data_IF_945243244231
#
_entry.id   IF_945243244231
#
_cell.length_a   1.000
_cell.length_b   1.000
_cell.length_c   1.000
_cell.angle_alpha   90.00
_cell.angle_beta   90.00
_cell.angle_gamma   90.00
#
_symmetry.space_group_name_H-M   'P 1'
#
loop_
_entity.id
_entity.type
_entity.pdbx_description
1 polymer ?
#
# COMPACT_ATOMS: atom_id res chain seq x y z
N UNK A 1 16.06 -24.43 -16.18
CA UNK A 1 16.27 -23.22 -15.85
C UNK A 1 14.68 -22.58 -14.97
N UNK A 2 15.25 -22.52 -13.87
CA UNK A 2 14.29 -22.28 -13.02
C UNK A 2 13.50 -20.87 -12.92
N UNK A 3 12.26 -20.58 -13.59
CA UNK A 3 11.57 -19.22 -14.07
C UNK A 3 10.59 -19.47 -12.91
N UNK A 4 10.08 -19.82 -12.13
CA UNK A 4 8.92 -20.49 -11.29
C UNK A 4 8.65 -20.22 -9.99
N UNK A 5 9.28 -18.75 -10.11
CA UNK A 5 8.94 -17.85 -8.28
C UNK A 5 8.50 -16.33 -7.97
N UNK A 6 8.20 -16.17 -9.77
CA UNK A 6 7.64 -14.82 -9.70
C UNK A 6 6.63 -14.45 -8.57
N UNK A 7 5.26 -15.17 -8.21
CA UNK A 7 4.23 -14.42 -8.28
C UNK A 7 3.04 -15.34 -7.40
N UNK A 8 3.34 -16.11 -6.88
CA UNK A 8 2.30 -17.11 -6.20
C UNK A 8 2.05 -16.72 -4.94
N UNK A 9 0.96 -16.27 -4.12
CA UNK A 9 0.48 -16.89 -3.18
C UNK A 9 0.34 -15.52 -2.04
N UNK A 10 -0.59 -13.99 -2.26
CA UNK A 10 -1.39 -13.45 -1.63
C UNK A 10 -2.81 -14.14 -1.32
N UNK A 11 -2.98 -14.73 -0.56
CA UNK A 11 -4.46 -15.23 -0.12
C UNK A 11 -5.07 -13.70 -0.02
N UNK A 12 -6.88 -13.87 0.37
CA UNK A 12 -7.41 -12.74 0.27
C UNK A 12 -7.26 -12.24 2.01
N UNK A 13 -6.54 -11.07 2.13
CA UNK A 13 -6.14 -10.81 3.62
C UNK A 13 -6.28 -9.27 3.42
N UNK A 14 -7.56 -8.88 4.61
CA UNK A 14 -7.44 -7.28 5.06
C UNK A 14 -6.77 -7.02 6.34
N UNK A 15 -6.41 -6.14 5.93
CA UNK A 15 -5.28 -5.53 7.12
C UNK A 15 -5.87 -4.31 7.90
N UNK A 16 -6.13 -4.27 8.75
CA UNK A 16 -6.41 -2.64 9.68
C UNK A 16 -5.31 -2.39 10.20
N UNK A 17 -5.26 -0.69 9.81
CA UNK A 17 -3.99 -0.37 10.86
C UNK A 17 -4.37 1.29 10.93
N UNK A 18 -4.37 1.57 12.43
CA UNK A 18 -4.52 2.68 13.03
C UNK A 18 -3.21 3.48 12.55
N UNK A 19 -3.84 4.94 12.24
CA UNK A 19 -2.61 5.79 11.83
C UNK A 19 -2.24 7.06 13.11
N UNK A 20 -1.56 6.69 14.18
CA UNK A 20 -0.77 8.08 14.45
C UNK A 20 0.03 9.11 13.99
N UNK A 21 -0.06 10.17 15.01
CA UNK A 21 0.97 11.01 14.70
C UNK A 21 2.46 10.91 15.34
N UNK A 22 3.50 11.46 15.65
CA UNK A 22 4.75 11.52 15.93
C UNK A 22 4.46 11.72 17.87
N UNK A 23 3.27 12.52 17.80
CA UNK A 23 3.19 12.64 19.80
C UNK A 23 2.53 11.07 19.96
N UNK A 24 1.54 10.48 19.34
CA UNK A 24 0.50 9.03 19.87
C UNK A 24 -0.55 9.75 19.25
N UNK A 25 -0.98 10.51 18.60
CA UNK A 25 -2.42 10.91 18.32
C UNK A 25 -2.80 10.51 17.46
N UNK A 26 -3.92 9.66 17.34
CA UNK A 26 -4.58 8.85 16.39
C UNK A 26 -5.34 10.11 15.45
N UNK A 27 -4.92 10.02 14.63
CA UNK A 27 -4.93 10.80 13.31
C UNK A 27 -5.61 10.32 12.02
N UNK A 28 -5.56 8.86 12.19
CA UNK A 28 -6.29 8.38 10.78
C UNK A 28 -6.28 6.89 10.97
N UNK A 29 -6.81 6.01 9.52
CA UNK A 29 -7.23 5.02 9.37
C UNK A 29 -6.42 4.27 8.14
N UNK A 30 -5.65 3.42 7.90
CA UNK A 30 -5.43 2.27 6.70
C UNK A 30 -6.06 1.26 6.98
N UNK A 31 -7.00 0.65 5.15
CA UNK A 31 -7.32 -0.33 5.50
C UNK A 31 -6.52 -0.91 4.07
N UNK A 32 -5.44 -2.17 4.24
CA UNK A 32 -5.28 -3.26 3.08
C UNK A 32 -5.87 -4.14 2.75
N UNK A 33 -6.56 -4.57 1.78
CA UNK A 33 -7.51 -5.43 1.28
C UNK A 33 -6.45 -6.03 0.29
N UNK A 34 -6.02 -7.32 0.70
CA UNK A 34 -4.93 -7.83 -0.92
C UNK A 34 -5.69 -9.23 -1.33
N UNK A 35 -6.46 -9.04 -2.63
CA UNK A 35 -7.15 -10.11 -3.04
C UNK A 35 -6.61 -10.52 -4.14
N UNK A 36 -7.33 -11.46 -4.32
CA UNK A 36 -6.76 -12.62 -5.78
C UNK A 36 -6.77 -11.45 -7.13
N UNK A 37 -7.25 -10.76 -7.28
CA UNK A 37 -6.96 -9.94 -8.01
C UNK A 37 -6.79 -8.67 -8.29
N UNK A 38 -6.99 -7.62 -6.83
CA UNK A 38 -7.30 -6.44 -6.28
C UNK A 38 -6.21 -6.20 -5.39
N UNK A 39 -5.64 -4.98 -5.23
CA UNK A 39 -4.91 -4.54 -3.87
C UNK A 39 -6.28 -3.06 -3.51
N UNK A 40 -6.35 -2.70 -2.48
CA UNK A 40 -7.11 -1.95 -1.76
C UNK A 40 -6.95 -1.48 -1.04
N UNK A 41 -6.38 -0.22 -1.27
CA UNK A 41 -5.85 0.90 0.06
C UNK A 41 -6.11 2.06 -0.15
N UNK A 42 -7.28 2.06 1.21
CA UNK A 42 -7.61 3.46 2.12
C UNK A 42 -6.98 3.88 3.00
N UNK A 43 -6.50 5.18 2.89
CA UNK A 43 -5.67 5.68 3.64
C UNK A 43 -6.39 7.22 4.47
N UNK A 44 -6.76 7.73 5.31
CA UNK A 44 -7.57 9.00 5.71
C UNK A 44 -6.30 9.39 6.49
N UNK A 45 -5.77 10.84 6.74
CA UNK A 45 -5.33 10.92 8.09
C UNK A 45 -4.87 12.56 7.49
N UNK A 46 -4.65 13.46 8.50
CA UNK A 46 -4.30 14.59 8.92
C UNK A 46 -3.27 15.27 8.26
N UNK A 47 -2.80 16.01 6.82
CA UNK A 47 -1.88 16.44 6.31
C UNK A 47 -2.13 18.11 6.37
N UNK A 48 -0.88 18.77 7.03
CA UNK A 48 -1.14 20.43 7.43
C UNK A 48 -2.89 20.94 7.62
N UNK A 49 -3.39 19.78 8.69
CA UNK A 49 -4.88 20.33 8.84
C UNK A 49 -5.60 20.19 7.97
N UNK A 50 -5.69 19.44 6.98
CA UNK A 50 -6.72 18.92 6.20
C UNK A 50 -6.59 17.40 6.29
N UNK A 51 -7.60 17.01 5.77
CA UNK A 51 -7.82 15.25 5.75
C UNK A 51 -7.35 15.25 4.89
N UNK A 52 -6.54 14.32 4.23
CA UNK A 52 -6.48 14.07 2.86
C UNK A 52 -7.20 12.29 3.16
N UNK A 53 -7.72 11.96 1.98
CA UNK A 53 -8.79 10.66 2.01
C UNK A 53 -7.51 10.25 0.50
N UNK A 54 -7.28 9.31 1.21
CA UNK A 54 -6.85 8.24 -0.57
C UNK A 54 -7.61 7.10 -0.61
N UNK A 55 -7.85 6.75 -1.59
CA UNK A 55 -8.84 5.36 -2.33
C UNK A 55 -7.90 4.82 -2.78
N UNK A 56 -7.44 3.72 -2.99
CA UNK A 56 -6.44 3.09 -4.69
C UNK A 56 -7.25 1.98 -4.72
N UNK A 57 -7.41 1.15 -5.57
CA UNK A 57 -8.03 -0.12 -6.36
C UNK A 57 -6.61 -0.39 -7.52
N UNK A 58 -5.75 -1.20 -7.38
CA UNK A 58 -4.53 -1.74 -7.92
C UNK A 58 -5.47 -3.10 -8.98
N UNK A 59 -5.49 -3.15 -10.22
CA UNK A 59 -6.04 -4.72 -10.59
C UNK A 59 -4.83 -5.40 -11.05
N UNK A 60 -4.49 -6.36 -10.40
CA UNK A 60 -3.66 -7.56 -11.11
C UNK A 60 -4.31 -8.64 -11.36
N UNK A 61 -3.40 -10.07 -12.04
CA UNK A 61 -3.47 -11.20 -12.01
C UNK A 61 -2.84 -11.99 -10.77
N UNK A 62 -3.59 -13.01 -10.05
CA UNK A 62 -2.97 -14.50 -9.03
C UNK A 62 -2.52 -13.12 -7.72
N UNK A 63 -2.86 -12.48 -7.27
CA UNK A 63 -2.59 -11.59 -6.09
C UNK A 63 -1.00 -11.12 -6.29
N UNK A 64 -0.56 -10.94 -7.71
CA UNK A 64 1.07 -10.08 -7.88
C UNK A 64 0.84 -8.51 -7.80
N UNK A 65 1.43 -7.68 -7.25
CA UNK A 65 1.15 -6.57 -7.64
C UNK A 65 2.13 -6.06 -9.08
N UNK A 66 3.18 -6.63 -9.40
CA UNK A 66 3.58 -6.56 -10.64
C UNK A 66 2.98 -6.97 -12.00
N UNK A 67 2.22 -7.72 -12.01
CA UNK A 67 0.65 -7.90 -13.08
C UNK A 67 0.02 -7.21 -12.85
N UNK A 68 -0.27 -6.02 -12.50
CA UNK A 68 -0.87 -5.28 -12.48
C UNK A 68 -1.32 -4.62 -14.09
N UNK A 69 -2.67 -3.93 -14.23
CA UNK A 69 -3.34 -3.80 -15.10
C UNK A 69 -3.72 -2.19 -15.43
N UNK A 70 -4.17 -1.91 -14.37
CA UNK A 70 -5.02 -0.88 -14.27
C UNK A 70 -5.33 -0.01 -12.74
N UNK A 71 -4.88 1.05 -12.51
CA UNK A 71 -5.01 1.47 -11.29
C UNK A 71 -5.54 2.90 -11.11
N UNK A 72 -6.43 2.92 -9.69
CA UNK A 72 -7.40 4.29 -9.73
C UNK A 72 -7.36 4.56 -8.47
N UNK A 73 -6.69 5.72 -8.44
CA UNK A 73 -6.64 6.29 -7.11
C UNK A 73 -7.29 7.79 -6.92
N UNK A 74 -8.21 7.63 -6.05
CA UNK A 74 -9.54 9.08 -5.28
C UNK A 74 -8.21 10.14 -4.30
N UNK A 75 -7.23 11.01 -4.57
CA UNK A 75 -6.60 12.22 -3.87
C UNK A 75 -6.98 13.17 -3.76
N UNK A 76 -7.73 13.48 -2.32
CA UNK A 76 -8.36 14.11 -2.13
C UNK A 76 -9.54 15.18 -2.81
N UNK A 77 -10.20 14.17 -3.73
CA UNK A 77 -11.54 13.93 -3.98
C UNK A 77 -11.22 14.22 -5.38
N UNK A 78 -10.03 14.18 -6.51
CA UNK A 78 -9.36 13.78 -7.67
C UNK A 78 -9.04 12.53 -7.82
N UNK A 79 -9.98 12.18 -8.69
CA UNK A 79 -9.64 10.85 -9.71
C UNK A 79 -8.22 10.88 -10.53
N UNK A 80 -7.58 10.09 -10.14
CA UNK A 80 -5.96 9.81 -11.12
C UNK A 80 -6.64 8.08 -11.72
N UNK A 81 -6.26 8.13 -12.38
CA UNK A 81 -6.53 6.83 -12.76
C UNK A 81 -4.92 6.28 -13.94
N UNK A 82 -4.70 5.31 -13.96
CA UNK A 82 -3.14 5.21 -14.13
C UNK A 82 -3.32 3.51 -15.22
N UNK A 83 -3.12 3.08 -16.44
CA UNK A 83 -3.13 1.91 -17.00
C UNK A 83 -1.51 2.01 -17.33
N UNK A 84 -1.47 0.33 -17.40
CA UNK A 84 -0.11 -0.50 -17.63
C UNK A 84 0.13 0.09 -19.07
N UNK A 85 1.36 0.25 -19.22
CA UNK A 85 1.96 0.51 -20.55
C UNK A 85 2.86 -0.03 -21.26
N UNK A 86 2.78 -0.50 -22.28
CA UNK A 86 4.34 -1.18 -22.65
C UNK A 86 5.84 -0.29 -22.54
N UNK A 87 5.41 1.15 -22.47
CA UNK A 87 6.76 1.78 -22.13
C UNK A 87 7.12 1.65 -20.78
N UNK A 88 6.67 1.66 -19.96
CA UNK A 88 6.20 1.10 -18.58
C UNK A 88 7.92 0.42 -18.00
N UNK A 89 8.47 0.61 -16.92
CA UNK A 89 9.84 0.28 -16.93
C UNK A 89 9.48 -1.21 -15.99
N UNK A 90 10.46 -2.67 -16.44
CA UNK A 90 9.94 -4.14 -15.74
C UNK A 90 10.83 -4.40 -14.97
N UNK A 91 10.73 -4.76 -13.96
CA UNK A 91 8.94 -5.22 -12.79
C UNK A 91 8.87 -3.57 -12.20
N UNK A 92 7.74 -3.20 -12.48
CA UNK A 92 7.09 -2.08 -11.80
C UNK A 92 5.53 -2.60 -11.22
N UNK A 93 5.33 -1.21 -10.29
CA UNK A 93 4.00 -1.06 -9.29
C UNK A 93 3.65 0.17 -9.32
N UNK A 94 2.35 0.65 -8.83
CA UNK A 94 1.95 1.84 -8.13
C UNK A 94 2.27 2.24 -7.25
N UNK A 95 2.59 3.12 -6.06
CA UNK A 95 3.08 3.36 -5.22
C UNK A 95 2.21 2.81 -3.98
N UNK A 96 0.75 2.60 -4.20
CA UNK A 96 0.03 2.27 -3.46
C UNK A 96 -0.03 0.41 -3.18
N UNK A 97 0.78 -0.01 -4.28
CA UNK A 97 1.02 -1.42 -4.42
C UNK A 97 2.38 -2.18 -2.96
N UNK A 98 2.79 -1.10 -2.74
CA UNK A 98 3.94 -0.94 -2.40
C UNK A 98 4.43 -1.85 -0.71
N UNK A 99 2.68 -1.91 -0.19
CA UNK A 99 2.53 -2.78 1.70
C UNK A 99 2.55 -4.07 0.42
N UNK A 100 1.89 -4.71 -0.28
CA UNK A 100 1.82 -5.75 -0.88
C UNK A 100 3.11 -6.54 -1.06
N UNK A 101 4.22 -5.42 -1.84
CA UNK A 101 5.65 -6.34 -2.14
C UNK A 101 5.94 -6.09 -0.86
N UNK A 102 6.24 -5.44 0.33
CA UNK A 102 6.52 -5.28 2.07
C UNK A 102 6.10 -6.72 2.11
N UNK A 103 4.58 -6.96 2.31
CA UNK A 103 4.07 -8.18 2.69
C UNK A 103 4.55 -9.65 2.34
N UNK A 104 5.17 -9.71 1.03
CA UNK A 104 5.53 -10.85 0.54
C UNK A 104 6.49 -11.31 1.38
N UNK A 105 7.71 -10.10 0.99
CA UNK A 105 9.16 -10.36 1.85
C UNK A 105 8.53 -11.13 3.35
N UNK A 106 7.51 -9.98 4.05
CA UNK A 106 7.56 -10.37 5.52
C UNK A 106 7.11 -12.13 5.78
N UNK A 107 6.26 -12.55 4.59
CA UNK A 107 6.17 -13.75 4.56
C UNK A 107 6.66 -15.11 3.85
N UNK A 108 8.17 -14.19 3.22
CA UNK A 108 9.01 -15.52 2.26
C UNK A 108 10.65 -14.41 3.09
N UNK A 109 11.20 -14.28 4.18
CA UNK A 109 11.65 -14.11 5.23
C UNK A 109 13.27 -14.21 4.23
N UNK A 110 13.59 -15.48 3.29
CA UNK A 110 14.58 -16.11 3.06
C UNK A 110 14.80 -15.51 1.78
N UNK A 111 13.72 -14.63 1.13
CA UNK A 111 13.93 -13.92 -0.63
C UNK A 111 14.82 -12.70 -0.28
N UNK A 112 15.53 -12.47 -1.02
CA UNK A 112 16.59 -11.66 -1.56
C UNK A 112 15.83 -10.17 -1.62
N UNK A 113 16.28 -8.98 -1.53
CA UNK A 113 15.81 -7.97 -1.69
C UNK A 113 15.00 -7.92 -3.50
N UNK A 114 14.28 -6.95 -3.52
CA UNK A 114 13.29 -6.81 -4.41
C UNK A 114 13.47 -5.33 -5.17
N UNK A 115 14.67 -5.70 -6.03
CA UNK A 115 14.63 -3.87 -6.77
C UNK A 115 13.28 -4.17 -8.11
N UNK A 116 13.01 -2.97 -7.88
CA UNK A 116 11.45 -2.53 -8.75
C UNK A 116 11.41 -1.38 -9.21
N UNK A 117 10.20 -0.67 -9.98
CA UNK A 117 9.94 0.32 -10.51
C UNK A 117 9.02 0.74 -9.66
N UNK A 118 8.60 1.99 -8.85
CA UNK A 118 6.78 2.78 -8.03
C UNK A 118 6.93 3.86 -9.53
N UNK A 119 5.25 3.38 -9.51
CA UNK A 119 4.55 4.88 -10.39
C UNK A 119 4.52 5.71 -9.50
N UNK A 120 4.53 6.81 -9.78
CA UNK A 120 4.24 7.77 -9.07
C UNK A 120 2.89 8.54 -9.87
N UNK A 121 2.07 7.46 -9.39
CA UNK A 121 0.68 7.75 -9.92
C UNK A 121 0.14 9.38 -10.67
N UNK A 122 0.34 10.23 -9.57
CA UNK A 122 0.02 11.78 -10.36
C UNK A 122 0.66 12.33 -11.36
N UNK A 123 1.83 11.83 -11.59
CA UNK A 123 2.67 11.89 -12.50
C UNK A 123 3.22 10.97 -13.80
N UNK A 124 2.72 10.06 -13.50
CA UNK A 124 3.42 8.86 -14.20
C UNK A 124 4.73 8.58 -14.58
N UNK A 125 5.45 9.40 -13.25
CA UNK A 125 6.77 8.69 -13.18
C UNK A 125 7.56 7.78 -12.79
N UNK A 126 8.22 7.26 -13.21
CA UNK A 126 8.73 5.65 -12.55
C UNK A 126 9.95 6.05 -11.79
N UNK A 127 9.95 5.67 -10.75
CA UNK A 127 10.96 6.01 -9.49
C UNK A 127 11.97 4.04 -9.07
N UNK A 128 12.99 4.33 -9.30
CA UNK A 128 14.16 2.90 -8.92
C UNK A 128 13.60 3.22 -7.08
N UNK A 129 13.10 1.99 -6.80
CA UNK A 129 12.70 1.40 -5.99
C UNK A 129 13.46 -0.14 -5.36
N UNK A 130 13.52 -0.36 -4.05
CA UNK A 130 13.89 -1.19 -3.47
C UNK A 130 13.20 -1.70 -1.98
N UNK A 131 12.77 -3.18 -1.98
CA UNK A 131 12.02 -3.35 -1.20
C UNK A 131 13.76 -4.20 -0.03
N UNK A 132 13.90 -4.57 1.14
CA UNK A 132 14.95 -5.14 1.61
C UNK A 132 14.91 -4.87 2.91
N UNK A 133 15.00 -6.86 3.60
CA UNK A 133 15.61 -6.38 5.01
C UNK A 133 16.79 -5.74 5.50
N UNK A 134 16.42 -4.71 6.63
CA UNK A 134 17.23 -4.30 7.19
C UNK A 134 18.05 -4.68 8.07
N UNK A 135 17.40 -5.44 9.44
CA UNK A 135 17.55 -6.05 10.37
C UNK A 135 16.82 -7.59 9.98
N UNK A 136 16.47 -8.43 11.10
CA UNK A 136 15.92 -10.01 11.09
C UNK A 136 14.48 -9.65 11.35
N UNK A 137 13.88 -8.53 11.76
CA UNK A 137 12.18 -7.66 12.04
C UNK A 137 12.32 -6.37 11.71
N UNK A 138 12.75 -6.16 10.47
CA UNK A 138 12.30 -4.75 9.70
C UNK A 138 12.75 -5.10 8.17
N UNK A 139 11.58 -4.32 7.48
CA UNK A 139 12.01 -4.49 5.97
C UNK A 139 12.07 -2.72 5.78
N UNK A 140 11.97 -2.52 4.54
CA UNK A 140 12.56 -0.84 4.41
C UNK A 140 11.71 -0.86 2.89
N UNK A 141 11.17 0.18 2.82
CA UNK A 141 10.94 0.56 1.45
C UNK A 141 12.21 1.98 0.83
N UNK A 142 12.91 1.68 0.27
CA UNK A 142 13.64 2.90 -0.17
C UNK A 142 13.42 3.21 -1.86
N UNK A 143 13.25 4.52 -2.14
CA UNK A 143 13.32 5.28 -3.71
C UNK A 143 14.58 6.14 -3.92
N UNK A 144 14.78 5.80 -4.55
CA UNK A 144 16.15 6.61 -5.60
C UNK A 144 17.37 6.29 -3.95
N UNK A 145 17.17 5.31 -3.59
CA UNK A 145 18.34 4.82 -2.21
C UNK A 145 18.18 5.99 -1.04
N UNK A 146 17.18 6.32 -1.09
CA UNK A 146 16.20 7.12 0.20
C UNK A 146 15.34 5.90 0.96
N UNK A 147 15.69 5.52 2.19
CA UNK A 147 14.48 5.19 2.87
C UNK A 147 12.86 6.11 3.23
N UNK A 148 11.78 5.25 2.66
CA UNK A 148 10.77 6.01 2.48
C UNK A 148 9.70 5.43 3.56
N UNK A 149 9.56 4.00 3.68
CA UNK A 149 9.10 3.33 4.61
C UNK A 149 9.64 2.11 5.44
N UNK A 150 9.62 2.02 6.63
CA UNK A 150 10.03 0.94 7.39
C UNK A 150 8.90 0.49 7.97
N UNK A 151 8.94 -0.77 7.81
CA UNK A 151 8.26 -1.98 8.14
C UNK A 151 8.57 -2.86 8.88
N UNK A 152 8.09 -2.95 10.93
CA UNK A 152 8.43 -3.75 11.46
C UNK A 152 7.56 -4.87 11.57
N UNK A 153 8.15 -5.95 11.69
CA UNK A 153 7.47 -7.68 11.02
C UNK A 153 7.84 -8.39 12.27
N UNK A 154 6.69 -9.29 12.97
CA UNK A 154 6.74 -10.15 13.36
C UNK A 154 6.14 -11.28 13.15
N UNK A 155 7.44 -12.66 13.25
CA UNK A 155 6.61 -13.79 12.26
C UNK A 155 7.11 -13.31 10.50
N UNK A 156 5.66 -13.25 9.97
CA UNK A 156 5.28 -13.38 8.72
C UNK A 156 4.64 -12.30 8.35
N UNK A 157 4.04 -11.05 9.77
CA UNK A 157 3.20 -9.90 9.40
C UNK A 157 4.05 -8.56 9.65
N UNK A 158 3.34 -7.88 9.29
CA UNK A 158 4.03 -6.55 9.06
C UNK A 158 3.17 -5.77 10.63
N UNK A 159 3.68 -5.84 11.38
CA UNK A 159 3.15 -5.15 12.83
C UNK A 159 2.97 -3.56 12.80
N UNK A 160 3.72 -2.88 12.14
CA UNK A 160 3.96 -1.00 12.47
C UNK A 160 4.43 -0.87 10.89
N UNK A 161 4.14 -0.29 10.26
CA UNK A 161 4.70 0.77 9.23
C UNK A 161 4.77 2.55 9.76
N UNK A 162 6.17 2.38 9.00
CA UNK A 162 6.41 4.08 9.17
C UNK A 162 6.73 4.57 8.35
N UNK A 163 6.06 6.09 8.43
CA UNK A 163 5.92 7.00 7.05
C UNK A 163 6.45 8.60 7.42
N UNK A 164 7.62 8.75 7.32
CA UNK A 164 8.33 9.84 7.94
C UNK A 164 7.52 10.64 9.10
N UNK A 165 6.56 11.28 9.70
CA UNK A 165 5.99 11.65 11.04
C UNK A 165 4.76 10.78 11.10
N UNK A 166 4.53 10.00 10.49
CA UNK A 166 3.06 9.10 10.68
C UNK A 166 3.67 7.13 10.71
N UNK A 167 2.84 7.00 12.06
CA UNK A 167 3.05 5.57 12.15
C UNK A 167 1.86 5.38 12.21
N UNK A 168 1.69 3.50 11.43
CA UNK A 168 0.46 2.84 11.61
C UNK A 168 0.57 1.64 12.53
N UNK A 169 0.23 0.79 12.71
CA UNK A 169 0.41 -0.13 13.98
C UNK A 169 -1.59 -0.66 13.61
N UNK A 170 -1.18 -2.26 13.46
CA UNK A 170 -2.19 -2.70 13.40
C UNK A 170 -3.04 -3.08 14.28
N UNK A 171 -4.31 -3.18 14.27
CA UNK A 171 -5.49 -3.35 15.55
C UNK A 171 -6.41 -4.74 14.90
N UNK A 172 -7.01 -4.74 15.30
CA UNK A 172 -7.94 -6.47 15.60
C UNK A 172 -9.07 -6.21 14.47
N UNK A 173 -9.76 -4.85 14.22
CA UNK A 173 -10.87 -4.97 13.57
C UNK A 173 -11.32 -3.62 12.94
N UNK A 174 -12.14 -3.39 12.21
CA UNK A 174 -12.63 -2.22 12.12
C UNK A 174 -13.25 -0.59 12.98
N UNK A 175 -13.90 -1.98 13.98
CA UNK A 175 -14.43 -0.84 15.41
C UNK A 175 -13.21 -0.50 15.81
N UNK A 176 -12.07 -1.20 16.25
CA UNK A 176 -11.09 -0.37 17.03
C UNK A 176 -10.40 0.56 16.02
N UNK A 177 -10.00 0.30 14.80
CA UNK A 177 -9.34 1.30 14.50
C UNK A 177 -10.36 2.33 14.33
N UNK A 178 -11.60 2.44 14.30
CA UNK A 178 -12.38 3.87 14.03
C UNK A 178 -12.89 4.69 15.96
N UNK A 179 -12.41 3.30 16.57
CA UNK A 179 -12.71 3.99 18.39
C UNK A 179 -12.32 5.36 18.39
N UNK A 180 -12.65 6.39 18.41
CA UNK A 180 -12.10 7.51 18.62
C UNK A 180 -11.48 8.23 17.37
N UNK A 181 -11.87 8.13 16.38
CA UNK A 181 -11.40 8.61 15.10
C UNK A 181 -12.40 9.75 15.11
N UNK A 182 -12.11 10.81 14.72
CA UNK A 182 -12.86 12.21 14.58
C UNK A 182 -13.97 11.74 13.22
N UNK A 183 -15.70 12.16 13.68
CA UNK A 183 -16.23 11.79 13.10
C UNK A 183 -16.41 12.19 11.36
N UNK A 184 -15.84 13.36 11.12
CA UNK A 184 -15.12 13.54 9.88
C UNK A 184 -14.49 12.72 8.75
N UNK A 185 -13.82 11.60 9.49
CA UNK A 185 -13.16 10.65 8.93
C UNK A 185 -13.40 9.51 8.64
N UNK A 186 -15.20 9.21 9.38
CA UNK A 186 -15.78 8.05 9.25
C UNK A 186 -16.37 8.49 7.76
N UNK A 187 -15.54 7.58 6.87
CA UNK A 187 -15.81 6.80 5.40
C UNK A 187 -17.00 7.83 4.68
N UNK A 188 -16.50 8.40 3.71
CA UNK A 188 -17.00 8.09 2.24
C UNK A 188 -16.13 7.05 1.63
N UNK A 189 -16.85 5.05 1.68
CA UNK A 189 -15.97 4.08 0.73
C UNK A 189 -16.44 4.47 -0.38
N UNK A 190 -15.79 5.23 -1.35
CA UNK A 190 -16.27 5.71 -2.68
C UNK A 190 -16.32 3.77 -3.36
N UNK A 191 -17.22 3.45 -3.64
CA UNK A 191 -17.53 2.03 -4.09
C UNK A 191 -16.98 2.60 -5.82
N UNK A 192 -16.07 2.47 -5.75
CA UNK A 192 -15.20 2.12 -7.62
C UNK A 192 -16.03 1.32 -8.43
N UNK A 193 -16.66 0.27 -7.98
CA UNK A 193 -17.49 -0.44 -8.49
C UNK A 193 -18.43 0.54 -9.51
N UNK A 194 -19.08 1.33 -8.85
CA UNK A 194 -20.11 2.34 -9.08
C UNK A 194 -20.13 3.44 -10.41
N UNK A 195 -18.73 3.92 -10.11
CA UNK A 195 -18.60 5.14 -10.52
C UNK A 195 -17.87 4.65 -11.93
N UNK A 196 -16.57 3.52 -12.40
CA UNK A 196 -16.82 2.84 -13.56
C UNK A 196 -17.65 2.68 -14.67
N UNK A 197 -19.42 2.17 -14.19
CA UNK A 197 -19.87 1.78 -14.80
C UNK A 197 -20.63 3.41 -15.02
N UNK A 198 -20.51 4.21 -14.41
CA UNK A 198 -21.12 5.39 -15.14
C UNK A 198 -20.13 6.40 -15.64
N UNK A 199 -19.14 6.16 -16.57
CA UNK A 199 -18.56 6.44 -17.94
C UNK A 199 -19.20 6.15 -19.10
#
# INVERSE_FOLDING_TARGET
>A
MLRQSRRAAWGTRTVFKRVDDRKGHKVGAVIHEIGTTTVLTLAVYPRSGRVIQVSSRVECTRANPFTWSYAVHLVNGHLIDVDRTATMPSPCVPSWAEFAVASYLAEHSGHPAIDCWVIDEPTGQPYASRFAWSSGDELTWSVEGGVRVRHAVRGQEIVRSEWGELTSVVVRDEDELLAGIAPEIRYSVVDFVNDAARR
#
